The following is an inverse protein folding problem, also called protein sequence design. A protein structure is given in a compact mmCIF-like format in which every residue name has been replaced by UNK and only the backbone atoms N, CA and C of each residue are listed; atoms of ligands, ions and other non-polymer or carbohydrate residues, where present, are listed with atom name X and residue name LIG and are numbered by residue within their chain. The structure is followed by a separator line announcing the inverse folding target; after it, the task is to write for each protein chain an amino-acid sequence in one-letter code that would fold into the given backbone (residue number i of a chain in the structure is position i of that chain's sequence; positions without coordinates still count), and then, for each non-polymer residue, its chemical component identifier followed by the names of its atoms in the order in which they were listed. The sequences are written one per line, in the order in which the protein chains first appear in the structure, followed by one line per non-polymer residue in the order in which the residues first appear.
data_IF_778835904593
#
_entry.id   IF_778835904593
#
_cell.length_a   1.000
_cell.length_b   1.000
_cell.length_c   1.000
_cell.angle_alpha   90.00
_cell.angle_beta   90.00
_cell.angle_gamma   90.00
#
_symmetry.space_group_name_H-M   'P 1'
#
loop_
_entity.id
_entity.type
_entity.pdbx_description
1 polymer ?
#
# COMPACT_ATOMS: atom_id res chain seq x y z
N UNK A 1 14.04 48.72 31.63
CA UNK A 1 14.42 47.33 31.51
C UNK A 1 13.62 45.83 31.73
N UNK A 2 13.10 45.23 30.83
CA UNK A 2 12.74 44.12 31.29
C UNK A 2 13.72 43.15 30.39
N UNK A 3 13.99 42.57 30.77
CA UNK A 3 14.62 41.36 30.33
C UNK A 3 13.68 39.62 30.16
N UNK A 4 13.52 39.75 28.42
CA UNK A 4 12.57 38.60 27.98
C UNK A 4 13.78 37.42 27.57
N UNK A 5 12.90 36.33 28.77
CA UNK A 5 13.69 35.26 28.87
C UNK A 5 13.40 33.92 27.67
N UNK A 6 13.69 34.16 26.48
CA UNK A 6 13.00 33.35 25.50
C UNK A 6 13.20 31.99 26.30
N UNK A 7 12.49 31.21 26.37
CA UNK A 7 13.04 29.56 26.52
C UNK A 7 12.73 28.63 25.13
N UNK A 8 14.06 28.42 24.31
CA UNK A 8 13.70 27.76 23.22
C UNK A 8 14.05 26.56 23.45
N UNK A 9 12.16 26.01 23.62
CA UNK A 9 12.24 24.34 23.76
C UNK A 9 12.78 23.97 22.32
N UNK A 10 13.74 22.63 22.40
CA UNK A 10 14.05 21.96 21.54
C UNK A 10 13.09 20.69 21.78
N UNK A 11 12.67 20.49 20.29
CA UNK A 11 11.78 19.52 20.02
C UNK A 11 12.51 18.27 19.89
N UNK A 12 13.25 16.93 20.74
CA UNK A 12 13.75 15.95 20.46
C UNK A 12 12.62 15.04 19.80
N UNK A 13 12.70 14.95 18.34
CA UNK A 13 11.80 13.84 17.94
C UNK A 13 12.97 12.91 18.14
N UNK A 14 12.33 11.90 18.81
CA UNK A 14 12.65 10.54 19.16
C UNK A 14 12.69 9.64 18.40
N UNK A 15 13.93 9.46 17.72
CA UNK A 15 14.18 8.66 16.38
C UNK A 15 14.22 7.27 17.25
N UNK A 16 13.64 6.72 18.01
CA UNK A 16 13.47 4.99 18.39
C UNK A 16 12.70 4.06 17.36
N UNK A 17 13.56 3.81 16.18
CA UNK A 17 13.21 2.55 15.26
C UNK A 17 13.52 1.68 16.56
N UNK A 18 12.24 1.18 16.96
CA UNK A 18 12.33 -0.12 18.08
C UNK A 18 12.91 -1.25 17.19
N UNK A 19 14.28 -1.39 17.87
CA UNK A 19 14.77 -2.61 17.02
C UNK A 19 13.92 -3.92 17.45
N UNK A 20 13.03 -3.84 18.40
CA UNK A 20 12.47 -5.38 18.43
C UNK A 20 11.20 -5.63 17.09
N UNK A 21 11.12 -4.26 16.34
CA UNK A 21 10.25 -4.94 15.52
C UNK A 21 11.42 -5.65 14.64
N UNK A 22 12.34 -5.17 13.98
CA UNK A 22 13.42 -6.03 13.40
C UNK A 22 13.28 -7.25 13.03
N UNK A 23 13.43 -8.09 14.00
CA UNK A 23 12.62 -10.10 13.74
C UNK A 23 11.64 -10.34 12.93
N UNK A 24 10.43 -9.28 12.85
CA UNK A 24 9.12 -9.59 12.76
C UNK A 24 8.76 -9.22 11.33
N UNK A 25 9.80 -8.13 10.72
CA UNK A 25 10.02 -7.53 9.52
C UNK A 25 10.19 -8.43 8.66
N UNK A 26 9.24 -9.17 7.37
CA UNK A 26 8.87 -9.92 6.37
C UNK A 26 9.27 -9.10 4.95
N UNK A 27 8.69 -7.78 4.68
CA UNK A 27 9.09 -7.10 3.59
C UNK A 27 9.14 -5.66 3.85
N UNK A 28 10.09 -5.52 3.35
CA UNK A 28 10.40 -3.74 3.47
C UNK A 28 10.83 -3.34 1.80
N UNK A 29 10.02 -2.12 1.06
CA UNK A 29 10.81 -1.44 0.11
C UNK A 29 10.75 0.15 -0.03
N UNK A 30 11.82 0.41 0.09
CA UNK A 30 12.03 1.78 0.51
C UNK A 30 12.05 2.98 -0.65
N UNK A 31 12.35 2.50 -1.71
CA UNK A 31 12.40 2.99 -3.15
C UNK A 31 13.92 3.85 -3.21
N UNK A 32 14.83 3.70 -2.18
CA UNK A 32 15.53 4.68 -1.92
C UNK A 32 16.74 4.30 -3.16
N UNK A 33 17.20 3.02 -3.56
CA UNK A 33 18.19 2.83 -4.71
C UNK A 33 17.70 1.77 -5.57
N UNK A 34 16.55 1.49 -5.57
CA UNK A 34 16.10 0.48 -6.36
C UNK A 34 14.52 0.32 -6.49
N UNK A 35 13.48 -0.51 -7.14
CA UNK A 35 12.69 -0.78 -6.95
C UNK A 35 12.05 -2.43 -6.99
N UNK A 36 13.37 -2.79 -6.43
CA UNK A 36 13.15 -4.17 -5.76
C UNK A 36 12.83 -3.76 -4.26
N UNK A 37 12.45 -4.88 -3.23
CA UNK A 37 12.65 -4.86 -1.59
C UNK A 37 13.84 -4.89 -1.47
N UNK A 38 14.21 -4.16 -0.35
CA UNK A 38 15.40 -4.09 0.58
C UNK A 38 15.74 -4.79 1.23
N UNK A 39 14.60 -5.34 1.76
CA UNK A 39 14.25 -6.59 2.64
C UNK A 39 13.13 -7.79 1.62
N UNK A 40 13.36 -9.03 1.84
CA UNK A 40 11.82 -9.96 1.70
C UNK A 40 12.48 -11.38 2.25
N UNK A 41 11.16 -12.05 2.96
CA UNK A 41 11.67 -13.13 3.34
C UNK A 41 11.89 -14.03 2.92
N UNK A 42 11.18 -14.22 1.14
CA UNK A 42 11.23 -14.81 0.22
C UNK A 42 11.66 -14.08 -1.06
N UNK A 43 10.91 -13.23 -1.89
CA UNK A 43 11.51 -12.41 -3.15
C UNK A 43 11.56 -11.13 -2.93
N UNK A 44 12.73 -11.23 -3.57
CA UNK A 44 12.81 -8.97 -3.39
C UNK A 44 12.26 -8.59 -4.60
N UNK A 45 12.53 -9.50 -5.26
CA UNK A 45 12.04 -8.72 -6.79
C UNK A 45 10.72 -8.00 -6.77
N UNK A 46 10.77 -6.87 -7.97
CA UNK A 46 9.46 -6.37 -8.25
C UNK A 46 9.15 -6.93 -9.45
N UNK A 47 7.94 -7.05 -10.10
CA UNK A 47 7.54 -7.74 -10.88
C UNK A 47 6.25 -6.78 -11.75
N UNK A 48 6.62 -6.66 -12.85
CA UNK A 48 5.39 -5.55 -13.61
C UNK A 48 4.43 -6.72 -14.40
N UNK A 49 3.11 -6.60 -14.71
CA UNK A 49 1.82 -7.61 -15.04
C UNK A 49 2.08 -7.17 -16.53
N UNK A 50 2.55 -7.75 -17.45
CA UNK A 50 2.88 -7.58 -18.81
C UNK A 50 2.07 -8.64 -19.56
N UNK A 51 0.65 -8.20 -20.51
CA UNK A 51 0.05 -9.21 -21.17
C UNK A 51 -0.38 -10.57 -19.86
N UNK A 52 -0.78 -9.80 -18.71
CA UNK A 52 -1.53 -10.83 -17.84
C UNK A 52 -0.68 -11.95 -17.22
N UNK A 53 0.98 -11.70 -17.40
CA UNK A 53 1.83 -12.45 -16.55
C UNK A 53 2.96 -11.52 -15.97
N UNK A 54 3.24 -12.13 -14.76
CA UNK A 54 4.54 -11.40 -13.85
C UNK A 54 5.26 -11.38 -14.77
N UNK A 55 6.32 -10.57 -15.36
CA UNK A 55 7.51 -9.79 -15.90
C UNK A 55 8.79 -9.43 -14.72
N UNK A 56 9.55 -9.69 -13.91
CA UNK A 56 10.46 -8.91 -13.19
C UNK A 56 11.42 -7.81 -13.85
N UNK A 57 11.10 -6.65 -13.27
CA UNK A 57 11.56 -5.25 -13.69
C UNK A 57 10.22 -5.00 -13.34
N UNK A 58 10.65 -3.19 -13.80
CA UNK A 58 9.89 -2.32 -13.95
C UNK A 58 9.67 -2.15 -15.65
N UNK A 59 8.53 -2.37 -15.91
CA UNK A 59 7.73 -2.36 -17.41
C UNK A 59 6.79 -1.77 -17.57
N UNK A 60 6.98 -0.51 -16.89
CA UNK A 60 5.62 0.31 -17.09
C UNK A 60 6.02 1.18 -17.95
N UNK A 61 6.77 1.53 -18.92
CA UNK A 61 6.94 2.42 -20.31
C UNK A 61 7.31 4.11 -19.55
N UNK A 62 7.98 4.09 -18.21
CA UNK A 62 8.11 5.61 -17.71
C UNK A 62 6.75 6.04 -17.03
N UNK A 63 5.68 5.21 -16.90
CA UNK A 63 4.17 5.29 -15.88
C UNK A 63 4.91 5.39 -14.51
N UNK A 64 6.01 4.53 -14.02
CA UNK A 64 6.42 4.96 -12.90
C UNK A 64 8.00 4.69 -12.76
N UNK A 65 8.40 5.49 -11.80
CA UNK A 65 10.06 6.34 -11.69
C UNK A 65 10.21 5.97 -10.25
N UNK A 66 11.34 5.61 -9.94
CA UNK A 66 11.76 6.11 -8.52
C UNK A 66 12.14 7.76 -9.01
N UNK A 67 11.90 8.16 -7.82
CA UNK A 67 11.90 9.75 -7.37
C UNK A 67 12.57 9.69 -6.05
N UNK A 68 13.87 10.18 -6.32
CA UNK A 68 14.68 10.38 -4.85
C UNK A 68 14.50 11.62 -4.73
N UNK A 69 14.74 11.74 -3.01
CA UNK A 69 14.57 12.94 -2.43
C UNK A 69 12.75 13.15 -2.53
N UNK A 70 11.92 12.26 -2.91
CA UNK A 70 10.60 12.53 -2.80
C UNK A 70 9.94 11.57 -1.40
N UNK A 71 10.32 10.69 -1.37
CA UNK A 71 9.33 10.07 -0.10
C UNK A 71 9.50 10.97 0.79
N UNK A 72 9.05 10.20 2.33
CA UNK A 72 8.91 10.58 3.28
C UNK A 72 10.60 11.12 3.94
N UNK A 73 11.22 9.71 3.83
CA UNK A 73 12.58 10.03 4.14
C UNK A 73 13.36 9.36 3.03
N UNK A 74 13.99 9.68 1.81
CA UNK A 74 14.69 9.27 0.97
C UNK A 74 13.69 9.41 -0.20
N UNK A 75 13.79 7.91 -1.02
CA UNK A 75 13.42 7.79 -2.55
C UNK A 75 11.55 7.17 -2.37
N UNK A 76 10.99 7.64 -3.26
CA UNK A 76 9.63 7.18 -3.77
C UNK A 76 9.66 6.36 -4.82
N UNK A 77 8.42 5.31 -5.16
CA UNK A 77 8.15 5.31 -6.15
C UNK A 77 6.80 6.43 -6.54
N UNK A 78 7.21 6.97 -8.10
CA UNK A 78 6.54 7.86 -8.47
C UNK A 78 5.84 7.19 -9.70
N UNK A 79 4.64 7.43 -9.78
CA UNK A 79 3.33 7.13 -10.62
C UNK A 79 3.50 8.41 -11.37
N UNK A 80 3.46 8.42 -12.61
CA UNK A 80 3.59 9.46 -13.28
C UNK A 80 2.68 10.10 -14.36
N UNK A 81 1.66 9.06 -14.75
CA UNK A 81 0.89 8.61 -15.13
C UNK A 81 -0.14 7.87 -14.94
N UNK A 82 -1.95 7.87 -14.90
CA UNK A 82 -3.15 7.30 -14.78
C UNK A 82 -2.43 5.65 -15.11
N UNK A 83 -3.00 4.88 -14.87
CA UNK A 83 -3.76 3.66 -15.14
C UNK A 83 -2.04 2.86 -16.11
N UNK A 84 -0.96 3.15 -14.68
CA UNK A 84 -0.33 2.41 -15.55
C UNK A 84 -0.45 0.86 -14.78
N UNK A 85 0.81 0.44 -15.51
CA UNK A 85 0.56 -1.37 -15.59
C UNK A 85 1.00 -1.82 -14.51
N UNK A 86 0.37 -2.46 -13.44
CA UNK A 86 0.32 -2.85 -11.98
C UNK A 86 1.87 -3.17 -11.73
N UNK A 87 2.03 -3.17 -10.52
CA UNK A 87 3.32 -3.52 -10.02
C UNK A 87 2.82 -4.75 -8.66
N UNK A 88 3.90 -5.84 -8.44
CA UNK A 88 3.51 -6.47 -7.53
C UNK A 88 5.08 -6.98 -7.49
N UNK A 89 4.77 -7.60 -5.90
CA UNK A 89 5.95 -8.53 -5.18
C UNK A 89 5.04 -9.47 -5.16
N UNK A 90 5.97 -10.64 -4.92
CA UNK A 90 5.26 -12.16 -4.71
C UNK A 90 4.55 -12.03 -3.15
N UNK A 91 3.69 -12.16 -2.99
CA UNK A 91 3.65 -11.70 -1.54
C UNK A 91 3.00 -12.95 -0.63
N UNK A 92 2.79 -14.19 -1.44
CA UNK A 92 2.72 -15.47 -0.47
C UNK A 92 4.48 -16.11 -0.69
N UNK A 93 5.27 -16.02 -0.59
CA UNK A 93 6.43 -15.72 -0.48
C UNK A 93 7.00 -15.18 0.47
N UNK A 94 6.65 -13.72 0.87
CA UNK A 94 6.92 -12.68 1.54
C UNK A 94 6.39 -12.15 3.17
N UNK A 95 5.05 -12.57 2.93
CA UNK A 95 4.18 -12.72 4.20
C UNK A 95 3.80 -13.78 5.07
N UNK A 96 4.29 -15.13 4.77
CA UNK A 96 3.71 -16.12 5.33
C UNK A 96 2.59 -16.12 5.38
N UNK A 97 1.56 -15.99 4.95
CA UNK A 97 0.24 -16.13 4.54
C UNK A 97 -0.29 -17.86 5.15
N UNK A 98 -0.88 -17.63 6.32
CA UNK A 98 -1.58 -19.02 5.86
C UNK A 98 -3.57 -18.44 6.41
N UNK A 99 -4.21 -19.59 6.21
CA UNK A 99 -5.61 -19.52 6.22
C UNK A 99 -6.19 -19.68 7.22
N UNK A 100 -4.88 -19.65 8.57
CA UNK A 100 -5.45 -19.56 9.88
C UNK A 100 -4.86 -18.64 10.58
N UNK A 101 -5.36 -18.15 11.72
CA UNK A 101 -4.48 -17.20 12.84
C UNK A 101 -3.54 -16.55 11.65
N UNK A 102 -3.53 -15.91 10.63
CA UNK A 102 -2.30 -15.38 10.08
C UNK A 102 -2.69 -13.58 10.48
N UNK A 103 -1.70 -13.09 11.20
CA UNK A 103 -1.66 -11.96 11.45
C UNK A 103 -0.74 -10.99 11.14
N UNK A 104 -0.90 -9.92 10.77
CA UNK A 104 0.17 -9.16 10.29
C UNK A 104 -0.26 -7.53 10.59
N UNK A 105 0.91 -6.74 9.96
CA UNK A 105 1.22 -4.82 10.15
C UNK A 105 1.75 -4.78 8.64
N UNK A 106 0.81 -3.63 8.12
CA UNK A 106 0.74 -3.63 6.69
C UNK A 106 1.13 -1.72 6.71
N UNK A 107 1.99 -1.60 6.74
CA UNK A 107 2.56 0.45 6.60
C UNK A 107 2.96 0.66 5.52
N UNK A 108 2.64 1.94 5.15
CA UNK A 108 3.62 2.63 3.71
C UNK A 108 2.63 3.91 3.97
N UNK A 109 3.71 5.26 3.32
CA UNK A 109 3.37 6.33 2.82
C UNK A 109 2.62 6.10 1.55
N UNK A 110 1.75 7.16 1.53
CA UNK A 110 0.91 7.39 0.01
C UNK A 110 1.08 8.58 0.09
N UNK A 111 1.45 9.33 -0.89
CA UNK A 111 1.58 10.66 -1.63
C UNK A 111 0.47 10.76 -2.64
N UNK A 112 -0.97 11.29 -2.38
CA UNK A 112 -1.60 11.58 -3.61
C UNK A 112 -2.49 12.63 -3.53
N UNK A 113 -2.70 13.57 -4.55
CA UNK A 113 -3.86 14.11 -4.43
C UNK A 113 -5.35 13.90 -5.07
N UNK A 114 -6.24 12.96 -3.97
CA UNK A 114 -7.49 12.72 -4.42
C UNK A 114 -8.63 13.27 -5.30
N UNK A 115 -8.71 14.76 -5.71
CA UNK A 115 -8.99 15.78 -6.57
C UNK A 115 -9.07 15.24 -7.88
N UNK A 116 -7.27 14.76 -7.99
CA UNK A 116 -6.60 15.23 -9.58
C UNK A 116 -5.26 14.33 -9.87
N UNK A 117 -5.27 13.33 -9.11
CA UNK A 117 -4.61 12.12 -9.51
C UNK A 117 -5.20 11.30 -9.95
N UNK A 118 -6.49 10.91 -9.05
CA UNK A 118 -6.84 9.78 -9.44
C UNK A 118 -7.47 9.70 -10.70
N UNK A 119 -7.61 8.13 -10.92
CA UNK A 119 -8.62 7.98 -12.20
C UNK A 119 -10.36 7.74 -11.88
N UNK A 120 -11.51 8.10 -12.94
CA UNK A 120 -12.56 7.75 -12.32
C UNK A 120 -12.88 6.65 -11.99
N UNK A 121 -14.02 6.18 -11.23
CA UNK A 121 -14.17 5.38 -10.88
C UNK A 121 -13.53 4.83 -9.11
N UNK A 122 -13.23 3.17 -8.69
CA UNK A 122 -12.52 3.24 -7.89
C UNK A 122 -11.51 3.11 -8.12
N UNK A 123 -10.25 3.12 -7.29
CA UNK A 123 -8.71 3.48 -7.42
C UNK A 123 -8.30 2.49 -6.64
N UNK A 124 -7.45 1.43 -6.34
CA UNK A 124 -7.13 0.40 -5.59
C UNK A 124 -5.50 1.06 -5.29
N UNK A 125 -5.04 1.50 -4.45
CA UNK A 125 -3.37 1.98 -5.03
C UNK A 125 -2.46 0.62 -3.93
N UNK A 126 -3.40 0.27 -3.56
CA UNK A 126 -2.62 -1.11 -2.74
C UNK A 126 -3.16 -2.40 -2.27
N UNK A 127 -2.91 -3.26 -2.59
CA UNK A 127 -3.28 -4.78 -2.55
C UNK A 127 -2.93 -6.04 -2.07
N UNK A 128 -3.30 -6.59 -1.14
CA UNK A 128 -2.67 -8.29 -0.84
C UNK A 128 -3.93 -8.89 -1.45
N UNK A 129 -3.35 -9.75 -2.40
CA UNK A 129 -4.45 -10.39 -3.38
C UNK A 129 -3.63 -11.61 -4.06
N UNK A 130 -4.42 -12.98 -4.31
CA UNK A 130 -4.33 -13.84 -5.57
C UNK A 130 -4.38 -13.43 -6.44
N UNK A 131 -6.05 -12.67 -6.61
CA UNK A 131 -5.96 -12.17 -8.53
C UNK A 131 -6.64 -10.86 -8.41
N UNK A 132 -7.57 -10.32 -7.31
CA UNK A 132 -8.36 -9.09 -7.42
C UNK A 132 -8.89 -8.38 -5.99
N UNK A 133 -9.47 -7.37 -6.14
CA UNK A 133 -9.93 -6.82 -4.66
C UNK A 133 -10.81 -7.68 -3.81
N UNK A 134 -11.91 -8.60 -4.45
CA UNK A 134 -12.85 -9.49 -4.28
C UNK A 134 -11.93 -10.27 -3.38
N UNK A 135 -11.28 -10.79 -3.86
CA UNK A 135 -10.08 -11.76 -2.43
C UNK A 135 -8.84 -11.32 -2.26
N UNK A 136 -8.93 -10.34 -1.89
CA UNK A 136 -8.07 -9.47 -1.15
C UNK A 136 -8.10 -9.56 0.47
N UNK A 137 -6.82 -10.01 0.97
CA UNK A 137 -6.94 -10.39 2.46
C UNK A 137 -6.52 -8.69 2.83
N UNK A 138 -5.93 -7.56 1.86
CA UNK A 138 -6.22 -6.70 2.86
C UNK A 138 -6.00 -5.88 1.51
N UNK A 139 -6.61 -4.32 1.25
CA UNK A 139 -6.89 -3.05 0.38
C UNK A 139 -7.03 -2.15 0.94
N UNK A 140 -6.21 -0.86 0.18
CA UNK A 140 -6.62 0.55 -0.10
C UNK A 140 -7.44 0.81 -0.88
N UNK A 141 -8.03 1.85 -0.81
CA UNK A 141 -9.12 2.24 -1.73
C UNK A 141 -9.54 3.89 -1.99
N UNK A 142 -9.61 4.70 -2.75
CA UNK A 142 -10.68 6.11 -2.65
C UNK A 142 -12.03 5.32 -3.68
N UNK A 143 -13.09 5.45 -2.66
CA UNK A 143 -14.11 5.43 -3.26
C UNK A 143 -14.42 6.25 -4.87
N UNK A 144 -15.29 5.90 -5.48
CA UNK A 144 -15.56 6.09 -7.15
C UNK A 144 -16.28 7.96 -7.21
N UNK A 145 -16.86 7.93 -6.17
CA UNK A 145 -17.73 9.30 -5.52
C UNK A 145 -17.07 10.27 -4.75
N UNK A 146 -17.67 11.52 -4.52
CA UNK A 146 -17.26 12.35 -3.46
C UNK A 146 -16.24 13.51 -3.72
N UNK A 147 -16.08 14.72 -3.18
CA UNK A 147 -15.02 15.64 -3.70
C UNK A 147 -14.11 16.50 -2.05
N UNK A 148 -12.85 15.78 -1.24
CA UNK A 148 -11.92 15.02 -1.99
C UNK A 148 -12.86 13.07 -1.70
N UNK A 149 -12.45 12.44 -2.77
CA UNK A 149 -12.65 11.13 -2.29
C UNK A 149 -12.34 10.43 -1.19
N UNK A 150 -13.37 9.81 -0.36
CA UNK A 150 -13.46 8.99 0.65
C UNK A 150 -11.88 7.74 0.74
N UNK A 151 -10.54 7.82 1.08
CA UNK A 151 -9.87 6.78 1.44
C UNK A 151 -10.37 5.73 2.63
N UNK A 152 -10.52 4.51 1.98
CA UNK A 152 -11.28 3.80 2.73
C UNK A 152 -10.03 2.24 2.97
N UNK A 153 -10.26 1.40 3.71
CA UNK A 153 -9.28 0.29 4.19
C UNK A 153 -10.23 -0.62 3.98
N UNK A 154 -10.38 -2.17 3.57
CA UNK A 154 -11.28 -2.81 3.35
C UNK A 154 -10.27 -4.17 3.64
N UNK A 155 -10.85 -5.68 3.84
CA UNK A 155 -10.80 -6.56 4.16
C UNK A 155 -11.19 -7.73 3.58
N UNK A 156 -11.22 -8.46 2.42
CA UNK A 156 -12.45 -9.22 1.90
C UNK A 156 -11.50 -10.91 1.19
N UNK A 157 -11.38 -11.58 2.48
CA UNK A 157 -10.74 -12.46 2.57
C UNK A 157 -11.51 -13.62 1.28
N UNK A 158 -12.65 -13.57 1.33
CA UNK A 158 -13.62 -14.80 0.59
C UNK A 158 -14.70 -13.86 0.02
N UNK A 159 -15.14 -14.08 -1.47
CA UNK A 159 -16.31 -13.28 -2.21
C UNK A 159 -17.49 -13.92 -1.45
N UNK A 160 -17.43 -15.51 -1.79
CA UNK A 160 -18.33 -16.20 -1.68
C UNK A 160 -18.87 -15.94 -0.03
N UNK A 161 -18.15 -15.60 0.85
CA UNK A 161 -18.71 -16.07 2.38
C UNK A 161 -18.81 -15.00 2.82
N UNK A 162 -18.19 -13.77 2.58
CA UNK A 162 -18.65 -12.33 3.06
C UNK A 162 -19.91 -11.59 2.44
N UNK A 163 -20.21 -12.21 0.86
CA UNK A 163 -21.39 -11.74 0.25
C UNK A 163 -22.00 -12.66 -0.83
N UNK A 164 -22.38 -14.09 0.14
CA UNK A 164 -22.79 -15.08 -0.40
C UNK A 164 -24.11 -15.04 -1.11
N UNK A 165 -25.01 -14.55 -0.72
CA UNK A 165 -26.40 -14.28 -1.47
C UNK A 165 -26.49 -12.86 -2.46
N UNK A 166 -25.21 -12.30 -2.73
CA UNK A 166 -26.04 -10.62 -2.72
C UNK A 166 -25.27 -9.55 -3.40
N UNK A 167 -25.24 -10.16 -4.28
CA UNK A 167 -25.18 -8.56 -5.01
C UNK A 167 -26.47 -7.24 -5.18
N UNK A 168 -27.23 -7.91 -4.17
CA UNK A 168 -28.59 -6.67 -4.21
C UNK A 168 -28.54 -5.80 -2.76
N UNK A 169 -28.01 -6.54 -1.61
CA UNK A 169 -27.98 -6.01 -0.05
C UNK A 169 -27.50 -4.83 -0.24
N UNK A 170 -28.20 -3.55 0.24
CA UNK A 170 -27.17 -2.27 -0.22
C UNK A 170 -26.12 -2.53 1.41
N UNK A 171 -25.57 -1.51 0.80
CA UNK A 171 -24.05 -1.17 1.14
C UNK A 171 -23.84 -1.21 2.92
N UNK A 172 -24.99 -0.56 3.46
CA UNK A 172 -25.20 -0.56 5.11
C UNK A 172 -25.67 -1.93 5.61
N UNK A 173 -26.03 -2.71 5.08
CA UNK A 173 -26.90 -4.14 5.44
C UNK A 173 -25.62 -4.96 5.24
N UNK A 174 -25.19 -4.91 4.23
CA UNK A 174 -23.32 -6.38 4.41
C UNK A 174 -22.77 -6.36 5.73
N UNK A 175 -22.93 -7.88 6.17
CA UNK A 175 -22.75 -8.41 7.04
C UNK A 175 -20.93 -7.72 6.78
N UNK A 176 -20.55 -7.31 8.37
CA UNK A 176 -19.21 -7.02 8.51
C UNK A 176 -18.30 -8.84 8.64
N UNK A 177 -17.46 -8.18 7.56
CA UNK A 177 -16.79 -9.80 8.04
C UNK A 177 -16.07 -9.82 9.04
N UNK A 178 -15.80 -10.36 10.14
CA UNK A 178 -14.75 -10.50 11.49
C UNK A 178 -13.31 -10.56 11.07
#
# INVERSE_FOLDING_TARGET
MAFGLALAGAVTFATAADSSLKPALTFYASFDSGSDADLAKGDKRLFTLVDKQPKSGNHTEGMTRLAKGRGLSGGALHFTKRKAKWLLYDGAKNFHFAEKNWSGTVSFWLKVDPVNDLDSGYVDPIQITPNTWNDASFFVDFNKDGNPRAFRLGAFADKPVWNPANKDVPEPERPLVP
#
